data_IF_329186209439
#
_entry.id   IF_329186209439
#
_cell.length_a   1.000
_cell.length_b   1.000
_cell.length_c   1.000
_cell.angle_alpha   90.00
_cell.angle_beta   90.00
_cell.angle_gamma   90.00
#
_symmetry.space_group_name_H-M   'P 1'
#
loop_
_entity.id
_entity.type
_entity.pdbx_description
1 polymer ?
#
# COMPACT_ATOMS: atom_id res chain seq x y z
N UNK A 1 22.25 -0.62 17.25
CA UNK A 1 21.11 -0.93 16.79
C UNK A 1 22.00 -1.58 15.40
N UNK A 2 21.66 -3.17 14.75
CA UNK A 2 21.77 -3.39 13.95
C UNK A 2 20.76 -2.91 12.51
N UNK A 3 21.28 -2.12 11.77
CA UNK A 3 20.19 -1.87 10.55
C UNK A 3 20.46 -2.79 9.56
N UNK A 4 18.76 -3.52 9.70
CA UNK A 4 18.75 -4.61 8.43
C UNK A 4 18.89 -4.12 7.34
N UNK A 5 20.28 -4.87 6.51
CA UNK A 5 20.40 -4.55 5.29
C UNK A 5 19.16 -4.61 4.27
N UNK A 6 18.41 -3.86 3.56
CA UNK A 6 17.68 -4.21 2.43
C UNK A 6 17.91 -4.50 1.32
N UNK A 7 17.35 -6.23 1.29
CA UNK A 7 17.43 -6.37 -0.26
C UNK A 7 16.63 -6.83 -1.10
N UNK A 8 16.96 -6.10 -2.29
CA UNK A 8 16.51 -5.24 -3.27
C UNK A 8 15.87 -7.01 -4.04
N UNK A 9 14.42 -6.99 -3.73
CA UNK A 9 13.62 -8.16 -4.23
C UNK A 9 13.76 -7.81 -6.33
N UNK A 10 13.54 -9.04 -6.47
CA UNK A 10 13.38 -9.15 -8.03
C UNK A 10 12.05 -8.32 -8.78
N UNK A 11 11.25 -8.07 -7.55
CA UNK A 11 9.89 -7.48 -7.80
C UNK A 11 10.30 -6.13 -7.58
N UNK A 12 11.32 -6.08 -7.06
CA UNK A 12 11.46 -4.40 -6.93
C UNK A 12 12.70 -3.73 -8.02
N UNK A 13 13.39 -4.65 -8.80
CA UNK A 13 13.94 -4.47 -9.93
C UNK A 13 13.11 -4.27 -10.72
N UNK A 14 12.01 -5.25 -10.96
CA UNK A 14 11.65 -5.40 -12.20
C UNK A 14 10.09 -3.90 -12.37
N UNK A 15 10.13 -3.59 -11.09
CA UNK A 15 9.14 -2.32 -10.91
C UNK A 15 10.21 -0.83 -11.23
N UNK A 16 11.36 -0.96 -10.78
CA UNK A 16 12.38 0.10 -10.99
C UNK A 16 12.32 0.17 -12.76
N UNK A 17 12.57 -1.05 -13.12
CA UNK A 17 13.09 -0.89 -14.98
C UNK A 17 11.73 -0.51 -15.26
N UNK A 18 10.68 -0.55 -15.18
CA UNK A 18 9.19 -0.33 -15.69
C UNK A 18 9.02 1.30 -15.56
N UNK A 19 9.51 1.43 -14.42
CA UNK A 19 9.71 2.86 -14.41
C UNK A 19 10.32 3.87 -14.94
N UNK A 20 11.46 3.33 -15.32
CA UNK A 20 12.40 3.31 -16.36
C UNK A 20 12.11 3.89 -17.37
N UNK A 21 11.65 2.91 -18.14
CA UNK A 21 11.13 2.80 -19.47
C UNK A 21 9.92 3.48 -19.60
N UNK A 22 9.02 4.08 -18.60
CA UNK A 22 7.62 4.74 -19.15
C UNK A 22 8.00 6.11 -18.75
N UNK A 23 9.44 6.10 -17.79
CA UNK A 23 10.32 8.11 -17.70
C UNK A 23 10.66 8.06 -19.38
N UNK A 24 11.15 7.21 -19.63
CA UNK A 24 11.85 7.30 -21.52
C UNK A 24 10.88 7.50 -22.59
N UNK A 25 10.08 6.49 -22.09
CA UNK A 25 8.79 7.04 -23.06
C UNK A 25 7.68 8.03 -23.09
N UNK A 26 7.68 8.96 -21.82
CA UNK A 26 6.91 9.70 -21.94
C UNK A 26 8.28 11.15 -22.41
N UNK A 27 9.32 10.58 -21.74
CA UNK A 27 9.91 11.66 -22.81
C UNK A 27 10.72 11.95 -23.68
N UNK A 28 10.81 11.15 -24.41
CA UNK A 28 11.93 11.23 -25.87
C UNK A 28 10.48 11.41 -26.82
N UNK A 29 9.17 11.05 -27.37
CA UNK A 29 8.36 11.43 -28.47
C UNK A 29 8.21 13.02 -27.84
N UNK A 30 8.08 13.07 -26.80
CA UNK A 30 7.66 14.87 -26.46
C UNK A 30 9.32 15.56 -26.09
N UNK A 31 10.48 15.38 -26.84
CA UNK A 31 11.44 16.00 -26.78
C UNK A 31 11.50 17.73 -26.73
N UNK A 32 10.97 17.73 -27.77
CA UNK A 32 10.71 19.25 -28.02
C UNK A 32 9.97 20.17 -27.33
N UNK A 33 9.69 19.87 -26.44
CA UNK A 33 8.54 20.26 -24.90
C UNK A 33 9.63 19.87 -23.62
N UNK A 34 9.96 18.79 -23.64
CA UNK A 34 10.83 18.12 -22.59
C UNK A 34 12.23 18.44 -22.23
N UNK A 35 12.98 19.42 -23.11
CA UNK A 35 14.39 19.98 -23.40
C UNK A 35 14.65 21.44 -23.07
N UNK A 36 13.61 22.46 -23.00
CA UNK A 36 13.70 23.91 -23.61
C UNK A 36 13.82 24.65 -21.85
N UNK A 37 14.08 25.54 -22.29
CA UNK A 37 14.06 26.81 -21.15
C UNK A 37 12.34 27.07 -20.18
N UNK A 38 11.44 26.75 -21.08
CA UNK A 38 9.91 26.45 -20.97
C UNK A 38 10.14 24.49 -20.84
N UNK A 39 10.20 23.95 -20.28
CA UNK A 39 10.46 22.17 -19.85
C UNK A 39 9.09 21.97 -19.29
N UNK A 40 8.22 21.19 -20.46
CA UNK A 40 6.39 20.05 -20.10
C UNK A 40 7.58 18.99 -20.54
N UNK A 41 7.59 18.26 -19.08
CA UNK A 41 7.95 16.89 -18.90
C UNK A 41 7.24 15.66 -18.84
N UNK A 42 6.33 15.04 -18.75
CA UNK A 42 5.16 14.51 -18.48
C UNK A 42 6.09 13.03 -17.56
N UNK A 43 6.88 12.76 -18.32
CA UNK A 43 7.47 11.63 -17.26
C UNK A 43 7.70 12.37 -15.62
N UNK A 44 7.89 13.45 -15.31
CA UNK A 44 7.80 14.20 -14.17
C UNK A 44 6.77 13.70 -13.25
N UNK A 45 5.46 13.05 -13.58
CA UNK A 45 4.39 12.66 -13.12
C UNK A 45 5.20 11.49 -12.46
N UNK A 46 6.27 10.78 -12.44
CA UNK A 46 6.32 9.25 -11.93
C UNK A 46 7.21 9.67 -11.01
N UNK A 47 8.07 11.12 -10.48
CA UNK A 47 8.37 11.10 -9.08
C UNK A 47 7.43 11.35 -8.11
N UNK A 48 5.93 10.75 -8.12
CA UNK A 48 5.31 10.63 -7.33
C UNK A 48 5.57 9.47 -6.60
N UNK A 49 5.84 8.47 -7.46
CA UNK A 49 5.69 6.96 -7.05
C UNK A 49 6.89 6.48 -6.26
N UNK A 50 7.91 7.10 -5.55
CA UNK A 50 8.56 7.26 -4.98
C UNK A 50 8.10 7.45 -3.28
N UNK A 51 6.69 7.96 -3.04
CA UNK A 51 6.29 8.24 -2.02
C UNK A 51 5.62 7.25 -1.27
N UNK A 52 5.42 6.57 -2.00
CA UNK A 52 4.67 4.67 -2.18
C UNK A 52 6.02 3.86 -1.94
N UNK A 53 6.91 3.55 -2.60
CA UNK A 53 7.76 2.42 -2.98
C UNK A 53 9.39 3.27 -2.82
N UNK A 54 10.25 2.93 -1.93
CA UNK A 54 11.51 2.96 -2.03
C UNK A 54 12.26 2.62 -3.44
N UNK A 55 11.32 1.42 -4.37
CA UNK A 55 12.00 0.88 -5.66
C UNK A 55 12.06 1.75 -6.40
N UNK A 56 10.57 2.80 -6.77
CA UNK A 56 10.69 3.39 -7.60
C UNK A 56 11.81 4.92 -7.70
N UNK A 57 12.74 5.10 -6.67
CA UNK A 57 13.66 5.97 -6.43
C UNK A 57 14.66 5.77 -7.26
N UNK A 58 15.22 4.56 -7.34
CA UNK A 58 16.09 4.21 -8.72
C UNK A 58 15.55 4.15 -10.22
N UNK A 59 14.12 3.70 -10.24
CA UNK A 59 13.27 3.89 -11.21
C UNK A 59 13.36 5.41 -12.29
N UNK A 60 12.89 6.10 -11.20
CA UNK A 60 12.67 7.53 -12.08
C UNK A 60 14.43 8.29 -12.23
N UNK A 61 15.53 7.85 -11.25
CA UNK A 61 16.20 8.11 -11.47
C UNK A 61 17.27 8.02 -12.90
N UNK A 62 17.13 6.16 -13.41
CA UNK A 62 17.96 5.54 -14.33
C UNK A 62 16.97 6.44 -15.29
N UNK A 63 15.55 6.48 -14.98
CA UNK A 63 14.26 6.73 -16.58
C UNK A 63 15.06 8.16 -16.87
N UNK A 64 15.69 9.03 -15.70
CA UNK A 64 16.09 10.38 -16.25
C UNK A 64 17.02 10.24 -16.86
N UNK A 65 18.05 9.95 -15.91
CA UNK A 65 19.47 9.77 -16.93
C UNK A 65 19.69 9.26 -18.23
N UNK A 66 18.67 7.90 -18.49
CA UNK A 66 18.83 7.40 -19.92
C UNK A 66 17.79 8.43 -20.94
N UNK A 67 16.64 9.56 -20.49
CA UNK A 67 16.41 9.96 -21.63
C UNK A 67 17.21 11.29 -21.76
N UNK A 68 18.33 11.94 -20.70
CA UNK A 68 18.65 13.00 -20.70
C UNK A 68 19.89 12.24 -22.17
N UNK A 69 20.37 11.05 -21.63
CA UNK A 69 21.40 10.50 -22.27
C UNK A 69 20.88 10.49 -23.83
N UNK A 70 19.96 9.67 -24.03
CA UNK A 70 19.33 9.64 -25.71
C UNK A 70 18.79 10.90 -25.78
N UNK A 71 18.46 12.15 -25.34
CA UNK A 71 18.23 12.91 -25.69
C UNK A 71 18.69 13.33 -27.32
N UNK A 72 17.93 13.73 -28.57
CA UNK A 72 18.69 13.84 -29.90
C UNK A 72 19.46 14.87 -30.11
N UNK A 73 18.83 16.14 -29.19
CA UNK A 73 19.40 17.70 -29.63
C UNK A 73 20.61 17.74 -28.48
N UNK A 74 21.01 16.37 -27.31
CA UNK A 74 22.03 16.51 -26.43
C UNK A 74 22.25 17.32 -25.54
N UNK A 75 22.26 18.07 -24.71
CA UNK A 75 22.37 19.66 -24.01
C UNK A 75 23.83 19.26 -22.79
N UNK A 76 24.53 18.21 -23.36
CA UNK A 76 25.28 18.20 -22.62
C UNK A 76 25.82 17.07 -21.25
N UNK A 77 26.99 16.72 -20.85
CA UNK A 77 26.54 15.84 -19.59
C UNK A 77 26.68 16.64 -18.71
N UNK A 78 26.32 17.85 -18.44
CA UNK A 78 25.42 18.84 -17.07
C UNK A 78 23.94 18.80 -16.98
N UNK A 79 23.71 18.21 -18.21
CA UNK A 79 21.84 18.18 -18.09
C UNK A 79 21.85 17.08 -18.06
N UNK A 80 23.05 15.81 -18.33
CA UNK A 80 22.85 14.54 -18.33
C UNK A 80 22.79 13.83 -16.79
N UNK A 81 23.83 14.50 -16.08
CA UNK A 81 24.21 14.42 -14.73
C UNK A 81 23.43 15.22 -13.83
N UNK A 82 23.29 16.45 -13.95
CA UNK A 82 22.64 17.33 -13.13
C UNK A 82 21.12 17.66 -13.10
N UNK A 83 20.47 16.81 -14.12
CA UNK A 83 18.97 16.90 -14.00
C UNK A 83 18.32 15.09 -13.27
N UNK A 84 19.48 14.32 -13.80
CA UNK A 84 19.28 12.94 -12.97
C UNK A 84 20.04 13.43 -11.70
N UNK A 85 20.58 13.76 -11.30
CA UNK A 85 21.01 13.60 -9.48
C UNK A 85 20.08 14.46 -9.09
N UNK A 86 18.98 15.70 -9.86
CA UNK A 86 18.02 16.51 -9.40
C UNK A 86 16.76 15.46 -9.07
N UNK A 87 16.58 14.80 -9.92
CA UNK A 87 15.41 13.84 -10.25
C UNK A 87 15.78 13.18 -8.50
N UNK A 88 17.19 12.41 -8.53
CA UNK A 88 17.19 11.58 -7.62
C UNK A 88 17.42 12.03 -6.11
N UNK A 89 17.67 13.12 -5.76
CA UNK A 89 17.09 14.00 -4.78
C UNK A 89 15.97 14.35 -4.25
N UNK A 90 15.36 14.75 -5.57
CA UNK A 90 13.72 14.90 -5.47
C UNK A 90 13.07 13.59 -5.06
N UNK A 91 13.45 12.53 -5.51
CA UNK A 91 12.45 11.13 -5.25
C UNK A 91 13.11 10.64 -4.34
N UNK A 92 14.30 11.11 -3.29
CA UNK A 92 14.85 10.57 -1.86
C UNK A 92 13.78 11.38 -0.92
N UNK A 93 14.02 12.90 -1.38
CA UNK A 93 13.16 13.60 -0.35
C UNK A 93 11.28 13.17 -0.39
N UNK A 94 10.77 13.01 -1.68
CA UNK A 94 9.37 12.93 -1.78
C UNK A 94 9.58 11.39 -0.58
N UNK A 95 10.34 10.34 -1.08
CA UNK A 95 10.12 9.44 -0.18
C UNK A 95 10.26 9.68 1.24
N UNK A 96 10.99 10.07 1.59
CA UNK A 96 11.20 10.46 3.27
C UNK A 96 10.00 11.34 4.09
N UNK A 97 9.56 12.66 3.04
CA UNK A 97 8.16 12.98 3.46
C UNK A 97 6.90 12.36 3.57
N UNK A 98 7.21 11.37 2.42
CA UNK A 98 6.26 10.39 2.24
C UNK A 98 5.43 9.77 3.16
N UNK A 99 5.85 9.75 4.50
CA UNK A 99 6.70 8.76 5.63
C UNK A 99 4.61 8.26 6.29
N UNK A 100 3.73 9.56 5.97
CA UNK A 100 2.77 9.91 6.12
C UNK A 100 1.47 9.43 5.53
N UNK A 101 2.00 9.31 4.24
CA UNK A 101 1.54 8.68 3.02
C UNK A 101 1.59 6.86 3.16
N UNK A 102 2.52 6.84 4.22
CA UNK A 102 2.64 5.04 3.98
C UNK A 102 2.34 4.60 5.65
N UNK A 103 1.95 5.17 6.36
CA UNK A 103 1.62 4.83 7.81
C UNK A 103 0.26 4.57 7.92
N UNK A 104 0.18 2.85 8.43
CA UNK A 104 -0.92 2.27 8.89
C UNK A 104 -1.81 2.92 9.68
N UNK A 105 -2.79 3.52 8.92
CA UNK A 105 -4.14 3.80 9.85
C UNK A 105 -4.17 2.73 10.97
N UNK A 106 -3.62 3.21 12.46
CA UNK A 106 -4.36 2.54 13.74
C UNK A 106 -5.35 2.34 13.34
N UNK A 107 -6.28 1.06 13.08
CA UNK A 107 -7.49 0.56 13.52
C UNK A 107 -7.82 0.88 14.85
N UNK A 108 -8.64 1.81 14.72
CA UNK A 108 -9.32 2.28 16.20
C UNK A 108 -9.61 0.95 16.86
N UNK A 109 -9.23 0.45 17.77
CA UNK A 109 -9.59 -0.67 18.56
C UNK A 109 -10.25 -0.03 19.46
N UNK A 110 -11.09 0.63 19.40
CA UNK A 110 -12.03 1.07 20.23
C UNK A 110 -12.79 0.00 20.72
N UNK A 111 -12.38 -0.42 22.01
CA UNK A 111 -13.11 -1.15 23.16
C UNK A 111 -13.93 -2.25 23.15
N UNK A 112 -13.47 -3.16 23.37
CA UNK A 112 -13.69 -4.36 23.66
C UNK A 112 -12.96 -5.11 25.38
N UNK A 113 -12.57 -4.07 25.95
CA UNK A 113 -11.98 -3.58 27.24
C UNK A 113 -13.01 -2.87 28.23
N UNK A 114 -14.01 -2.91 28.71
CA UNK A 114 -14.94 -2.97 29.54
C UNK A 114 -15.84 -3.18 30.13
N UNK A 115 -16.46 -4.09 29.32
CA UNK A 115 -17.59 -4.83 29.87
C UNK A 115 -17.68 -6.14 30.82
N UNK A 116 -16.69 -6.71 31.05
CA UNK A 116 -16.62 -7.46 31.60
C UNK A 116 -15.89 -7.59 32.97
N UNK A 117 -15.99 -6.73 33.64
CA UNK A 117 -15.50 -6.26 34.79
C UNK A 117 -16.55 -5.47 35.95
N UNK A 118 -17.93 -5.53 35.33
CA UNK A 118 -19.19 -4.84 36.18
C UNK A 118 -20.17 -5.73 36.10
N UNK A 119 -20.24 -7.06 35.87
CA UNK A 119 -21.08 -7.72 36.43
C UNK A 119 -20.84 -8.49 37.65
N UNK A 120 -21.23 -7.66 39.13
CA UNK A 120 -21.24 -8.52 40.30
C UNK A 120 -22.00 -9.18 41.16
N UNK A 121 -21.54 -9.95 41.87
CA UNK A 121 -22.11 -11.61 42.17
C UNK A 121 -23.37 -11.59 42.19
N UNK A 122 -23.96 -12.98 41.69
CA UNK A 122 -25.34 -12.90 41.80
C UNK A 122 -25.68 -13.32 43.52
N UNK A 123 -26.86 -12.24 43.79
CA UNK A 123 -27.16 -12.50 45.55
C UNK A 123 -27.71 -13.95 45.52
N UNK A 124 -27.06 -14.27 47.05
CA UNK A 124 -27.74 -15.98 47.44
C UNK A 124 -28.89 -15.54 47.78
N UNK A 125 -29.81 -16.67 47.55
CA UNK A 125 -31.34 -16.97 47.97
C UNK A 125 -31.37 -18.46 47.78
N UNK A 126 -31.43 -18.47 49.80
CA UNK A 126 -31.73 -20.12 50.23
C UNK A 126 -33.25 -20.87 49.95
N UNK A 127 -33.38 -21.81 49.60
CA UNK A 127 -34.55 -22.92 50.37
C UNK A 127 -34.40 -24.25 49.93
N UNK A 128 -34.00 -24.89 51.00
CA UNK A 128 -34.23 -26.26 51.09
C UNK A 128 -35.01 -26.79 50.13
N UNK A 129 -34.67 -28.36 49.74
CA UNK A 129 -35.55 -29.38 49.92
C UNK A 129 -34.66 -30.50 49.59
N UNK A 130 -33.50 -31.52 50.31
CA UNK A 130 -34.23 -32.99 51.07
C UNK A 130 -34.83 -33.99 50.02
N UNK A 131 -34.09 -34.76 49.81
CA UNK A 131 -33.85 -36.09 49.51
C UNK A 131 -32.88 -36.99 49.26
N UNK A 132 -32.58 -37.73 50.21
CA UNK A 132 -31.63 -39.45 50.07
C UNK A 132 -31.58 -40.00 48.76
N UNK A 133 -30.94 -40.69 48.30
CA UNK A 133 -30.17 -41.74 49.05
C UNK A 133 -28.82 -42.54 48.11
N UNK A 134 -28.09 -42.76 49.02
CA UNK A 134 -26.84 -43.93 47.86
C UNK A 134 -27.43 -45.11 47.27
N UNK A 135 -27.27 -46.03 46.73
CA UNK A 135 -27.09 -47.51 46.31
C UNK A 135 -25.25 -47.84 45.62
N UNK A 136 -24.99 -48.85 46.22
CA UNK A 136 -23.80 -49.50 45.65
C UNK A 136 -24.46 -50.48 44.71
N UNK A 137 -24.02 -51.17 43.77
CA UNK A 137 -23.29 -52.51 44.12
C UNK A 137 -23.13 -52.92 42.31
N UNK A 138 -22.03 -53.87 42.72
CA UNK A 138 -20.90 -54.48 41.69
C UNK A 138 -21.56 -55.55 41.44
N UNK A 139 -21.41 -55.91 40.15
CA UNK A 139 -21.62 -56.67 39.02
C UNK A 139 -20.98 -57.06 37.57
N UNK A 140 -19.97 -58.42 38.05
CA UNK A 140 -19.61 -59.25 36.92
C UNK A 140 -20.42 -60.07 36.30
N UNK A 141 -20.44 -60.25 35.17
CA UNK A 141 -20.75 -61.90 34.39
C UNK A 141 -22.02 -61.55 33.39
N UNK A 142 -22.58 -62.10 32.54
CA UNK A 142 -21.68 -62.62 31.40
C UNK A 142 -22.11 -62.61 29.92
N UNK A 143 -21.21 -63.37 29.13
CA UNK A 143 -21.08 -63.10 27.73
C UNK A 143 -21.73 -64.43 27.84
N UNK A 144 -22.48 -65.09 26.84
CA UNK A 144 -22.50 -66.12 25.95
C UNK A 144 -22.55 -66.21 24.04
N UNK A 145 -21.47 -66.38 23.97
CA UNK A 145 -21.74 -67.56 23.01
C UNK A 145 -22.24 -67.06 21.41
N UNK A 146 -22.07 -67.27 20.61
CA UNK A 146 -21.84 -68.16 19.05
C UNK A 146 -23.26 -69.03 18.65
N UNK A 147 -23.13 -68.37 17.38
CA UNK A 147 -23.09 -69.44 16.35
C UNK A 147 -24.63 -69.46 15.05
N UNK A 148 -24.79 -69.10 13.61
CA UNK A 148 -25.26 -69.52 13.27
C UNK A 148 -26.76 -69.60 12.56
N UNK A 149 -26.43 -68.93 11.28
CA UNK A 149 -27.40 -69.63 10.14
C UNK A 149 -28.68 -69.54 10.07
N UNK A 150 -29.40 -68.90 9.31
CA UNK A 150 -30.58 -69.41 8.66
C UNK A 150 -32.15 -68.87 8.84
N UNK A 151 -32.38 -68.01 8.53
CA UNK A 151 -33.76 -67.87 7.51
C UNK A 151 -34.24 -66.57 7.78
N UNK A 152 -34.68 -65.71 6.41
CA UNK A 152 -35.17 -64.93 5.69
C UNK A 152 -36.61 -65.52 5.84
N UNK A 153 -37.63 -64.61 5.43
CA UNK A 153 -38.03 -63.17 5.68
C UNK A 153 -39.09 -62.56 6.32
N UNK A 154 -39.11 -61.22 6.28
CA UNK A 154 -40.23 -60.26 6.23
C UNK A 154 -40.05 -59.24 6.07
N UNK A 155 -40.80 -58.30 4.83
CA UNK A 155 -40.21 -56.69 4.76
C UNK A 155 -40.97 -56.02 5.74
N UNK A 156 -40.51 -55.48 6.54
CA UNK A 156 -40.74 -54.78 7.29
C UNK A 156 -40.88 -52.88 7.00
N UNK A 157 -41.67 -52.42 6.05
CA UNK A 157 -42.14 -51.03 6.54
C UNK A 157 -41.71 -50.40 7.96
N UNK A 158 -40.78 -49.78 8.25
CA UNK A 158 -40.57 -48.29 8.66
C UNK A 158 -38.69 -48.16 8.46
N UNK A 159 -38.93 -47.78 7.08
CA UNK A 159 -38.11 -46.61 6.62
C UNK A 159 -38.14 -44.95 7.24
N UNK A 160 -38.30 -44.84 8.52
CA UNK A 160 -38.36 -43.56 9.27
C UNK A 160 -36.99 -43.47 9.97
N UNK A 161 -35.71 -42.89 8.88
CA UNK A 161 -34.54 -43.08 10.08
C UNK A 161 -34.53 -41.77 10.84
N UNK A 162 -34.36 -42.03 11.90
CA UNK A 162 -34.27 -40.79 13.20
C UNK A 162 -32.54 -40.44 12.50
N UNK A 163 -32.89 -39.25 11.50
CA UNK A 163 -31.84 -38.57 11.75
C UNK A 163 -30.65 -38.34 12.93
N UNK A 164 -29.62 -38.58 12.81
CA UNK A 164 -29.03 -38.06 14.03
C UNK A 164 -29.27 -36.21 14.21
N UNK A 165 -29.48 -36.06 15.34
CA UNK A 165 -29.86 -34.31 16.18
C UNK A 165 -28.46 -33.96 16.04
N UNK A 166 -28.44 -33.48 15.20
CA UNK A 166 -26.96 -31.91 14.33
C UNK A 166 -26.88 -31.23 16.35
N UNK A 167 -25.97 -31.60 17.03
CA UNK A 167 -25.82 -30.69 17.76
C UNK A 167 -25.61 -28.98 17.55
N UNK A 168 -27.48 -28.72 17.91
CA UNK A 168 -27.54 -27.20 17.68
C UNK A 168 -26.74 -26.04 18.49
N UNK A 169 -25.46 -26.37 19.10
CA UNK A 169 -24.92 -25.74 19.82
C UNK A 169 -23.31 -25.33 19.51
N UNK A 170 -23.05 -25.48 18.43
CA UNK A 170 -22.11 -24.43 17.39
C UNK A 170 -22.10 -23.06 17.73
N UNK A 171 -22.07 -22.75 18.42
CA UNK A 171 -21.54 -20.83 18.37
C UNK A 171 -21.65 -20.28 17.09
N UNK A 172 -22.36 -19.97 16.53
CA UNK A 172 -22.76 -19.13 15.07
C UNK A 172 -22.10 -17.74 16.12
N UNK A 173 -21.04 -17.53 15.84
CA UNK A 173 -20.35 -16.10 15.72
C UNK A 173 -21.61 -15.36 15.10
N UNK A 174 -22.30 -14.28 15.70
CA UNK A 174 -23.15 -13.10 15.17
C UNK A 174 -21.90 -13.05 13.77
N UNK A 175 -23.01 -13.00 12.75
CA UNK A 175 -22.53 -12.57 11.45
C UNK A 175 -22.47 -10.46 11.68
N UNK A 176 -21.48 -10.11 12.20
CA UNK A 176 -21.31 -8.81 12.41
C UNK A 176 -20.95 -8.22 10.85
N UNK A 177 -21.60 -7.60 10.19
CA UNK A 177 -21.50 -6.69 9.20
C UNK A 177 -20.04 -5.89 8.90
N UNK A 178 -18.83 -6.60 8.78
CA UNK A 178 -18.06 -5.65 8.25
C UNK A 178 -18.30 -4.61 7.84
N UNK A 179 -18.65 -3.64 8.61
CA UNK A 179 -19.20 -2.14 8.51
C UNK A 179 -17.46 -1.26 7.93
N UNK A 180 -17.10 -1.52 7.16
CA UNK A 180 -15.51 -1.06 6.50
C UNK A 180 -16.19 0.19 6.04
N UNK A 181 -16.61 0.86 6.97
CA UNK A 181 -16.80 2.53 6.98
C UNK A 181 -14.95 2.88 6.61
N UNK A 182 -15.46 3.19 5.00
CA UNK A 182 -13.88 3.44 4.38
C UNK A 182 -13.93 4.85 5.11
N UNK A 183 -13.19 4.99 5.71
CA UNK A 183 -12.97 5.87 6.41
C UNK A 183 -12.11 7.04 5.49
N UNK A 184 -13.12 8.29 5.27
CA UNK A 184 -12.18 9.24 3.83
C UNK A 184 -10.62 9.18 4.74
N UNK A 185 -9.84 9.11 3.56
CA UNK A 185 -8.54 9.72 3.79
C UNK A 185 -8.80 11.18 3.79
N UNK A 186 -8.53 11.86 5.24
CA UNK A 186 -8.63 13.72 4.87
C UNK A 186 -7.16 13.60 4.60
N UNK A 187 -7.00 14.41 3.43
CA UNK A 187 -6.16 15.08 2.66
C UNK A 187 -5.64 16.38 3.49
N UNK A 188 -4.62 16.14 4.12
CA UNK A 188 -3.87 17.31 5.29
C UNK A 188 -2.55 17.72 4.06
N UNK A 189 -2.61 18.84 4.60
CA UNK A 189 -1.24 19.61 3.75
C UNK A 189 0.08 18.82 3.62
N UNK A 190 0.23 18.07 4.97
CA UNK A 190 1.50 17.24 4.79
C UNK A 190 1.66 16.13 3.51
N UNK A 191 0.58 15.90 3.19
CA UNK A 191 0.30 14.99 1.91
C UNK A 191 0.89 16.42 0.42
N UNK A 192 0.31 17.11 0.75
CA UNK A 192 0.79 18.09 -0.58
C UNK A 192 2.52 18.31 0.08
N UNK A 193 3.07 18.50 0.73
CA UNK A 193 4.88 18.48 0.66
C UNK A 193 5.42 17.46 0.55
N UNK A 194 5.06 16.26 0.35
CA UNK A 194 5.40 14.90 -0.24
C UNK A 194 5.51 15.23 -1.88
N UNK A 195 4.87 16.25 -2.49
CA UNK A 195 4.47 16.41 -4.01
C UNK A 195 5.87 17.70 -4.16
N UNK A 196 5.80 18.43 -3.52
CA UNK A 196 6.99 19.67 -3.60
C UNK A 196 8.37 19.26 -4.27
N UNK A 197 9.45 18.66 -3.81
CA UNK A 197 10.86 18.21 -4.07
C UNK A 197 10.99 18.02 -5.17
N UNK A 198 10.06 17.31 -6.26
CA UNK A 198 10.44 17.58 -7.74
C UNK A 198 10.09 18.63 -7.98
N UNK A 199 9.24 19.74 -8.17
CA UNK A 199 8.86 20.61 -8.34
C UNK A 199 9.91 21.99 -7.66
N UNK A 200 10.52 21.87 -6.81
CA UNK A 200 11.52 23.06 -6.19
C UNK A 200 13.23 22.28 -6.90
N UNK A 201 13.74 21.08 -6.47
CA UNK A 201 14.65 20.47 -6.78
C UNK A 201 14.95 20.82 -8.06
N UNK A 202 14.52 20.73 -9.26
CA UNK A 202 14.44 20.28 -10.80
C UNK A 202 14.29 21.72 -10.87
N UNK A 203 12.94 23.19 -10.48
CA UNK A 203 13.39 24.52 -10.92
C UNK A 203 14.80 25.19 -10.46
N UNK A 204 15.20 24.80 -9.49
CA UNK A 204 16.45 25.82 -8.71
C UNK A 204 17.63 24.65 -9.57
N UNK A 205 17.90 23.52 -9.92
CA UNK A 205 18.72 23.07 -10.36
C UNK A 205 18.86 22.86 -11.99
N UNK A 206 17.59 22.55 -13.03
CA UNK A 206 17.71 22.67 -13.58
C UNK A 206 17.38 23.96 -14.80
N UNK A 207 16.51 25.22 -13.71
CA UNK A 207 15.92 26.35 -13.96
C UNK A 207 17.64 26.99 -14.16
N UNK A 208 18.03 26.72 -13.39
CA UNK A 208 19.47 27.49 -12.93
C UNK A 208 20.40 27.12 -13.99
N UNK A 209 21.14 26.05 -14.32
CA UNK A 209 22.03 25.95 -15.16
C UNK A 209 21.58 25.46 -16.79
N UNK A 210 19.82 25.56 -17.06
CA UNK A 210 19.71 25.58 -18.45
C UNK A 210 20.08 26.58 -19.26
N UNK A 211 19.64 27.66 -19.11
CA UNK A 211 20.39 29.12 -19.06
C UNK A 211 21.24 29.01 -19.80
N UNK A 212 22.03 28.89 -18.59
CA UNK A 212 23.92 29.07 -18.87
C UNK A 212 23.92 28.29 -19.78
N UNK A 213 23.42 26.66 -20.34
CA UNK A 213 23.78 26.01 -21.33
C UNK A 213 23.55 26.63 -22.74
N UNK A 214 22.44 27.12 -22.64
CA UNK A 214 21.38 27.24 -24.18
C UNK A 214 21.94 28.87 -24.33
N UNK A 215 21.91 29.54 -23.58
CA UNK A 215 22.16 31.16 -24.00
C UNK A 215 23.88 31.91 -24.00
N UNK A 216 24.35 32.63 -24.84
CA UNK A 216 25.28 32.62 -24.61
C UNK A 216 25.39 34.13 -23.69
N UNK A 217 24.45 35.04 -23.43
CA UNK A 217 24.00 36.08 -22.98
C UNK A 217 23.17 35.55 -21.41
N UNK A 218 23.93 35.61 -20.17
CA UNK A 218 23.60 35.34 -19.32
C UNK A 218 23.12 36.25 -18.62
N UNK A 219 21.25 36.74 -17.98
CA UNK A 219 20.39 37.67 -17.08
C UNK A 219 20.05 37.40 -16.16
N UNK A 220 20.35 37.80 -15.09
CA UNK A 220 19.66 37.59 -14.37
C UNK A 220 17.89 37.06 -14.32
N UNK A 221 17.48 38.13 -15.12
CA UNK A 221 16.11 37.88 -15.44
C UNK A 221 15.63 36.94 -15.79
N UNK A 222 16.39 36.21 -17.00
CA UNK A 222 16.17 35.20 -17.67
C UNK A 222 16.47 33.58 -17.05
N UNK A 223 17.57 33.54 -15.90
CA UNK A 223 17.58 32.83 -15.13
C UNK A 223 16.16 32.42 -13.95
N UNK A 224 15.52 33.58 -13.71
CA UNK A 224 14.08 33.84 -12.91
C UNK A 224 13.63 33.46 -13.52
N UNK A 225 13.15 33.98 -14.85
CA UNK A 225 12.23 33.49 -15.46
C UNK A 225 12.49 31.65 -15.59
N UNK A 226 13.33 31.35 -16.41
CA UNK A 226 13.50 29.76 -16.34
C UNK A 226 13.12 29.14 -14.99
N UNK A 227 13.49 29.17 -14.13
CA UNK A 227 13.40 28.65 -12.53
C UNK A 227 11.83 29.30 -12.51
N UNK A 228 10.97 29.93 -12.79
CA UNK A 228 9.53 30.16 -12.59
C UNK A 228 8.89 29.37 -13.37
N UNK A 229 9.31 29.26 -14.75
CA UNK A 229 8.58 28.61 -15.90
C UNK A 229 8.38 27.12 -15.86
N UNK A 230 9.91 26.67 -15.09
CA UNK A 230 10.29 25.05 -15.04
C UNK A 230 9.25 24.66 -13.76
N UNK A 231 9.39 25.59 -12.06
CA UNK A 231 8.36 25.19 -11.33
C UNK A 231 7.16 25.20 -11.65
N UNK A 232 6.44 26.22 -12.59
CA UNK A 232 4.80 26.08 -12.93
C UNK A 232 4.48 25.08 -13.85
N UNK A 233 5.76 24.67 -14.73
CA UNK A 233 5.07 23.36 -15.57
C UNK A 233 5.40 22.09 -14.70
N UNK A 234 6.37 22.01 -13.70
CA UNK A 234 6.57 20.90 -13.16
C UNK A 234 5.18 20.71 -12.22
N UNK A 235 4.75 21.75 -11.57
CA UNK A 235 3.58 21.98 -10.66
C UNK A 235 2.22 21.46 -10.99
N UNK A 236 2.21 22.14 -12.45
CA UNK A 236 1.02 21.18 -13.41
C UNK A 236 1.09 19.72 -13.65
N UNK A 237 2.18 19.34 -14.16
CA UNK A 237 2.25 17.78 -14.08
C UNK A 237 2.28 16.86 -12.81
N UNK A 238 3.28 17.34 -11.67
CA UNK A 238 2.61 16.61 -10.60
C UNK A 238 1.81 16.61 -9.97
N UNK A 239 1.05 18.09 -10.10
CA UNK A 239 -0.49 18.23 -9.50
C UNK A 239 -1.37 17.79 -9.96
N UNK A 240 -1.47 17.76 -10.85
CA UNK A 240 -2.40 17.46 -12.62
C UNK A 240 -1.97 15.70 -12.62
N UNK A 241 -1.17 15.53 -13.01
CA UNK A 241 -1.04 14.15 -13.47
C UNK A 241 -0.25 13.01 -12.03
N UNK A 242 0.44 13.32 -11.56
CA UNK A 242 0.91 12.85 -10.60
C UNK A 242 0.40 12.35 -9.13
N UNK A 243 -0.56 13.39 -8.84
CA UNK A 243 -1.30 13.07 -7.55
C UNK A 243 -2.20 12.46 -7.73
N UNK A 244 -3.16 12.26 -9.22
CA UNK A 244 -4.42 11.28 -9.34
C UNK A 244 -3.59 9.77 -9.47
N UNK A 245 -2.34 9.70 -9.83
CA UNK A 245 -1.98 8.60 -10.42
C UNK A 245 -1.41 7.79 -9.17
N UNK A 246 -0.99 9.07 -7.89
CA UNK A 246 -0.79 8.34 -6.09
C UNK A 246 -1.86 8.30 -5.72
N UNK A 247 -2.96 8.86 -6.01
CA UNK A 247 -4.28 8.47 -5.42
C UNK A 247 -4.92 7.10 -5.36
N UNK A 248 -4.71 6.38 -6.89
CA UNK A 248 -5.28 6.04 -7.73
C UNK A 248 -4.33 4.24 -7.30
N UNK A 249 -3.45 4.21 -7.04
CA UNK A 249 -2.49 3.44 -6.57
C UNK A 249 -2.27 3.44 -5.45
N UNK A 250 -2.67 4.22 -4.95
CA UNK A 250 -2.83 3.90 -2.85
C UNK A 250 -4.13 3.30 -2.65
N UNK A 251 -5.40 3.31 -3.39
CA UNK A 251 -6.46 2.42 -3.36
C UNK A 251 -6.22 1.17 -3.48
N UNK A 252 -5.29 0.88 -5.05
CA UNK A 252 -5.19 -0.42 -5.51
C UNK A 252 -4.41 -1.46 -4.56
N UNK A 253 -3.32 -0.45 -3.38
CA UNK A 253 -2.32 -1.35 -2.54
C UNK A 253 -1.25 -1.65 -3.42
N UNK A 254 -1.35 -2.13 -4.56
CA UNK A 254 -0.64 -3.08 -5.74
C UNK A 254 0.82 -2.28 -5.38
N UNK A 255 0.97 -1.22 -5.25
CA UNK A 255 2.41 -0.72 -5.50
C UNK A 255 3.33 -0.48 -3.93
N UNK A 256 2.45 -0.64 -3.09
CA UNK A 256 2.55 -0.13 -1.40
C UNK A 256 3.29 -1.05 -1.04
N UNK A 257 4.66 -1.45 -0.55
CA UNK A 257 5.65 -1.98 -0.25
C UNK A 257 5.05 -2.41 1.38
N UNK A 258 4.67 -3.54 1.98
CA UNK A 258 4.89 -3.53 3.39
C UNK A 258 6.60 -3.54 5.00
#
# INVERSE_FOLDING_TARGET
>A
MKTKKRELSVKDLTLAGIIAALYVLLTLPFAHFSFGIVQFRLAEALTVLPILNAAAIPGVFVGCLLANLLNPSSLGIVDILGGSLATLLAAYLSYKLGATWRSPRREVETSYVDISKNSADPPATSSRNAAYEHEYISGNAPEPDINLSGNAPEPDRNLSGNAPEQDRNLSEKPFVPSDKKATKQEFNWRHIIALLPPIIVNALTVGVYLPLLLLEEISFPVILGSIGSIALTQALVVFGLGLPLLLTLQRTGQLRRE
#
